data_IF_537880230060
#
_entry.id   IF_537880230060
#
_cell.length_a   1.000
_cell.length_b   1.000
_cell.length_c   1.000
_cell.angle_alpha   90.00
_cell.angle_beta   90.00
_cell.angle_gamma   90.00
#
_symmetry.space_group_name_H-M   'P 1'
#
loop_
_entity.id
_entity.type
_entity.pdbx_description
1 polymer ?
#
# COMPACT_ATOMS: atom_id res chain seq x y z
N UNK A 1 -8.82 31.62 -8.46
CA UNK A 1 -10.03 30.20 -8.96
C UNK A 1 -9.69 29.27 -8.36
N UNK A 2 -10.50 29.12 -7.14
CA UNK A 2 -10.23 27.62 -6.23
C UNK A 2 -10.25 26.63 -7.25
N UNK A 3 -9.76 25.58 -6.59
CA UNK A 3 -9.96 24.14 -7.20
C UNK A 3 -10.90 23.22 -5.80
N UNK A 4 -11.72 23.11 -5.98
CA UNK A 4 -12.78 22.72 -5.29
C UNK A 4 -11.94 20.91 -5.44
N UNK A 5 -12.06 20.74 -4.55
CA UNK A 5 -11.91 18.84 -3.33
C UNK A 5 -12.92 18.57 -4.19
N UNK A 6 -12.31 17.78 -5.13
CA UNK A 6 -13.66 16.88 -5.85
C UNK A 6 -13.65 15.82 -4.62
N UNK A 7 -15.07 15.72 -4.16
CA UNK A 7 -15.40 14.73 -3.36
C UNK A 7 -15.44 13.97 -4.07
N UNK A 8 -14.55 12.66 -3.05
CA UNK A 8 -14.69 11.19 -4.13
C UNK A 8 -15.98 10.38 -3.43
N UNK A 9 -17.10 9.88 -4.25
CA UNK A 9 -17.97 9.04 -4.60
C UNK A 9 -17.57 8.05 -4.34
N UNK A 10 -16.72 7.17 -4.54
CA UNK A 10 -16.33 5.73 -4.28
C UNK A 10 -15.60 5.15 -3.32
N UNK A 11 -15.11 4.07 -3.46
CA UNK A 11 -14.14 3.71 -2.38
C UNK A 11 -12.79 3.63 -3.16
N UNK A 12 -11.87 4.63 -1.53
CA UNK A 12 -10.84 4.94 -1.39
C UNK A 12 -9.50 3.37 -2.31
N UNK A 13 -9.01 3.15 -2.87
CA UNK A 13 -8.45 1.87 -3.18
C UNK A 13 -6.56 2.18 -2.88
N UNK A 14 -6.44 1.06 -2.32
CA UNK A 14 -4.52 1.51 -1.87
C UNK A 14 -4.15 0.20 -2.36
N UNK A 15 -2.77 0.65 -2.96
CA UNK A 15 -2.04 -0.45 -3.40
C UNK A 15 -1.06 -0.64 -2.27
N UNK A 16 -0.32 -1.89 -2.34
CA UNK A 16 0.74 -2.32 -1.65
C UNK A 16 1.64 -3.59 -2.29
N UNK A 17 2.59 -2.80 -2.71
CA UNK A 17 4.03 -3.58 -3.71
C UNK A 17 4.80 -3.58 -3.26
N UNK A 18 5.78 -4.63 -3.63
CA UNK A 18 7.24 -4.36 -3.57
C UNK A 18 7.72 -5.79 -3.42
N UNK A 19 9.08 -6.20 -3.23
CA UNK A 19 9.31 -7.44 -2.87
C UNK A 19 8.66 -8.94 -2.38
N UNK A 20 8.77 -10.00 -2.39
CA UNK A 20 8.18 -11.34 -1.69
C UNK A 20 9.04 -10.91 -0.33
N UNK A 21 8.23 -11.51 0.59
CA UNK A 21 8.36 -11.78 2.14
C UNK A 21 9.16 -10.25 2.83
N UNK A 22 8.51 -9.44 1.63
CA UNK A 22 8.81 -7.98 3.05
C UNK A 22 7.60 -7.24 3.67
N UNK A 23 6.44 -8.53 3.96
CA UNK A 23 5.45 -8.07 5.18
C UNK A 23 4.20 -7.50 4.03
N UNK A 24 3.61 -7.25 3.28
CA UNK A 24 3.11 -6.72 2.71
C UNK A 24 1.42 -7.00 3.22
N UNK A 25 1.35 -8.41 3.30
CA UNK A 25 0.00 -9.39 3.64
C UNK A 25 -0.65 -8.95 4.88
N UNK A 26 0.92 -8.99 5.85
CA UNK A 26 1.00 -8.84 7.21
C UNK A 26 0.86 -7.02 7.54
N UNK A 27 1.29 -5.98 6.62
CA UNK A 27 1.01 -4.79 6.85
C UNK A 27 -0.59 -4.30 6.27
N UNK A 28 -1.16 -5.11 5.21
CA UNK A 28 -2.68 -5.02 5.01
C UNK A 28 -3.78 -5.31 5.61
N UNK A 29 -3.31 -6.67 6.53
CA UNK A 29 -4.21 -6.79 7.65
C UNK A 29 -3.95 -5.73 8.92
N UNK A 30 -2.96 -5.41 9.13
CA UNK A 30 -2.76 -4.28 10.18
C UNK A 30 -3.57 -3.04 10.07
N UNK A 31 -3.46 -2.50 8.85
CA UNK A 31 -3.62 -1.48 8.27
C UNK A 31 -5.29 -1.51 8.31
N UNK A 32 -5.84 -2.41 7.53
CA UNK A 32 -7.62 -3.13 7.39
C UNK A 32 -8.14 -3.17 9.27
N UNK A 33 -7.35 -4.02 10.28
CA UNK A 33 -7.86 -3.87 10.99
C UNK A 33 -7.91 -2.65 12.24
N UNK A 34 -6.65 -1.99 11.80
CA UNK A 34 -6.84 -0.48 12.39
C UNK A 34 -8.38 0.38 11.67
N UNK A 35 -7.89 0.55 10.61
CA UNK A 35 -9.39 0.84 9.91
C UNK A 35 -10.77 1.13 10.46
N UNK A 36 -10.76 -0.36 9.83
CA UNK A 36 -11.82 -1.15 10.71
C UNK A 36 -12.29 -0.58 12.12
N UNK A 37 -11.21 -0.69 12.95
CA UNK A 37 -11.49 -0.12 14.06
C UNK A 37 -12.12 1.27 14.55
N UNK A 38 -11.61 2.06 13.27
CA UNK A 38 -12.30 3.47 13.24
C UNK A 38 -13.34 3.84 12.04
N UNK A 39 -13.69 2.56 12.30
CA UNK A 39 -15.29 3.06 11.49
C UNK A 39 -15.41 2.55 10.06
N UNK A 40 -14.03 2.32 9.25
CA UNK A 40 -14.11 2.33 7.96
C UNK A 40 -14.63 0.78 7.83
N UNK A 41 -15.27 0.74 6.31
CA UNK A 41 -15.55 -0.85 5.41
C UNK A 41 -14.29 -0.82 4.91
N UNK A 42 -13.70 -1.59 4.96
CA UNK A 42 -12.15 -2.46 4.38
C UNK A 42 -12.61 -4.01 4.31
N UNK A 43 -11.86 -4.16 2.60
CA UNK A 43 -12.30 -5.17 2.28
C UNK A 43 -10.43 -5.51 2.01
N UNK A 44 -9.73 -6.54 1.34
CA UNK A 44 -8.54 -7.02 1.53
C UNK A 44 -8.13 -8.03 0.95
N UNK A 45 -7.72 -7.90 -0.44
CA UNK A 45 -7.32 -8.93 -1.49
C UNK A 45 -5.96 -8.98 -2.27
N UNK A 46 -5.86 -10.33 -1.88
CA UNK A 46 -3.93 -10.92 -1.85
C UNK A 46 -4.08 -11.47 -3.27
N UNK A 47 -3.01 -10.70 -4.18
CA UNK A 47 -2.64 -11.31 -5.03
C UNK A 47 -2.28 -13.00 -5.72
N UNK A 48 -1.62 -13.60 -4.32
CA UNK A 48 -1.03 -14.81 -4.07
C UNK A 48 -2.57 -15.48 -4.12
N UNK A 49 -3.72 -15.36 -4.16
CA UNK A 49 -5.34 -15.89 -4.32
C UNK A 49 -4.82 -16.21 -5.63
N UNK A 50 -5.05 -15.30 -6.36
CA UNK A 50 -5.35 -15.38 -7.93
C UNK A 50 -4.27 -15.97 -9.18
N UNK A 51 -3.64 -16.98 -8.66
CA UNK A 51 -2.63 -17.71 -9.49
C UNK A 51 -3.79 -18.72 -10.68
N UNK A 52 -3.06 -18.44 -11.95
CA UNK A 52 -3.74 -19.35 -13.09
C UNK A 52 -3.64 -20.66 -12.59
N UNK A 53 -4.53 -21.87 -13.69
CA UNK A 53 -4.34 -23.22 -13.59
C UNK A 53 -3.54 -23.29 -14.58
N UNK A 54 -3.85 -23.37 -15.70
CA UNK A 54 -2.80 -23.26 -16.68
C UNK A 54 -1.98 -22.62 -16.72
N UNK A 55 -0.63 -23.21 -16.11
CA UNK A 55 0.82 -22.43 -16.20
C UNK A 55 1.80 -22.83 -17.28
N UNK A 56 1.57 -23.80 -18.38
CA UNK A 56 2.01 -24.38 -19.26
C UNK A 56 3.33 -23.50 -19.84
N UNK A 57 2.99 -22.36 -20.35
CA UNK A 57 3.16 -21.29 -21.01
C UNK A 57 4.04 -19.97 -20.00
N UNK A 58 4.64 -20.67 -18.82
CA UNK A 58 5.10 -20.31 -17.70
C UNK A 58 6.80 -21.53 -17.40
N UNK A 59 6.47 -22.76 -17.77
CA UNK A 59 7.40 -23.55 -17.59
C UNK A 59 8.75 -23.07 -18.00
N UNK A 60 9.71 -23.01 -17.24
CA UNK A 60 11.13 -22.53 -17.45
C UNK A 60 11.76 -24.30 -17.44
N UNK A 61 12.28 -24.54 -18.85
CA UNK A 61 12.90 -25.88 -19.02
C UNK A 61 14.17 -26.32 -18.50
N UNK A 62 14.99 -24.84 -17.65
CA UNK A 62 16.26 -25.30 -17.64
C UNK A 62 15.86 -25.36 -15.97
N UNK A 63 15.40 -25.10 -15.51
CA UNK A 63 14.76 -25.52 -14.11
C UNK A 63 14.26 -26.53 -13.91
N UNK A 64 13.48 -27.24 -14.69
CA UNK A 64 12.37 -27.97 -14.39
C UNK A 64 11.00 -27.25 -13.86
N UNK A 65 10.88 -25.97 -13.86
CA UNK A 65 10.05 -25.31 -13.19
C UNK A 65 9.02 -24.03 -13.17
N UNK A 66 8.04 -24.01 -12.63
CA UNK A 66 7.51 -22.99 -13.52
C UNK A 66 7.74 -21.69 -13.04
N UNK A 67 7.43 -20.02 -13.66
CA UNK A 67 7.93 -19.15 -13.37
C UNK A 67 6.67 -18.24 -12.60
N UNK A 68 6.37 -18.47 -11.53
CA UNK A 68 5.51 -18.13 -10.27
C UNK A 68 5.31 -16.69 -10.16
N UNK A 69 6.59 -15.86 -10.71
CA UNK A 69 6.54 -14.09 -10.09
C UNK A 69 6.89 -13.70 -11.46
N UNK A 70 6.15 -14.17 -12.53
CA UNK A 70 5.42 -13.56 -13.63
C UNK A 70 4.07 -13.06 -13.42
N UNK A 71 4.23 -11.77 -13.88
CA UNK A 71 2.88 -11.04 -14.21
C UNK A 71 1.66 -12.05 -14.97
N UNK A 72 2.21 -12.89 -15.75
CA UNK A 72 0.99 -13.62 -16.47
C UNK A 72 0.95 -14.94 -15.75
N UNK A 73 1.46 -15.37 -14.84
CA UNK A 73 0.88 -16.31 -13.62
C UNK A 73 -0.45 -16.22 -12.79
N UNK A 74 -0.72 -14.73 -12.80
CA UNK A 74 -1.64 -14.20 -12.77
C UNK A 74 -2.88 -14.36 -13.35
N UNK A 75 -4.54 -14.86 -12.89
CA UNK A 75 -5.36 -14.44 -13.66
C UNK A 75 -6.29 -13.20 -13.48
N UNK A 76 -5.84 -12.02 -14.01
CA UNK A 76 -6.29 -10.76 -14.02
C UNK A 76 -7.21 -10.33 -14.56
N UNK A 77 -7.89 -11.58 -15.13
CA UNK A 77 -9.33 -11.46 -15.24
C UNK A 77 -10.51 -12.38 -14.19
N UNK A 78 -9.82 -12.82 -13.74
CA UNK A 78 -10.80 -13.47 -12.62
C UNK A 78 -10.20 -12.29 -11.19
N UNK A 79 -9.16 -11.71 -11.38
CA UNK A 79 -9.11 -11.08 -10.40
C UNK A 79 -9.77 -9.46 -10.16
N UNK A 80 -9.59 -9.01 -11.57
CA UNK A 80 -10.69 -7.63 -12.03
C UNK A 80 -12.27 -8.01 -11.92
N UNK A 81 -12.47 -8.97 -12.61
CA UNK A 81 -14.17 -9.82 -12.17
C UNK A 81 -14.34 -10.01 -10.50
N UNK A 82 -14.01 -10.59 -9.62
CA UNK A 82 -14.02 -10.21 -8.49
C UNK A 82 -13.08 -9.01 -7.50
N UNK A 83 -13.47 -7.55 -8.41
CA UNK A 83 -12.97 -6.70 -8.41
C UNK A 83 -11.79 -6.00 -7.40
N UNK A 84 -10.62 -6.34 -7.86
CA UNK A 84 -9.84 -6.31 -6.98
C UNK A 84 -8.54 -6.32 -7.82
N UNK A 85 -7.34 -5.28 -7.14
CA UNK A 85 -6.31 -4.68 -8.53
C UNK A 85 -4.58 -4.97 -8.06
N UNK A 86 -3.76 -4.86 -9.04
CA UNK A 86 -2.23 -4.81 -8.85
C UNK A 86 -1.33 -3.44 -9.62
N UNK A 87 -0.43 -3.46 -9.69
CA UNK A 87 0.54 -2.65 -10.41
C UNK A 87 1.07 -2.48 -11.78
N UNK A 88 1.07 -4.02 -12.34
CA UNK A 88 1.50 -4.16 -13.36
C UNK A 88 0.56 -4.26 -14.40
N UNK A 89 -0.87 -3.74 -14.55
CA UNK A 89 -1.64 -3.52 -14.86
C UNK A 89 -2.01 -2.11 -15.44
N UNK A 90 -1.73 -1.26 -16.79
CA UNK A 90 -2.52 0.07 -16.51
C UNK A 90 -3.49 0.43 -15.87
N UNK A 91 -4.35 -0.04 -16.47
CA UNK A 91 -5.97 -0.20 -16.24
C UNK A 91 -6.16 -0.24 -14.71
N UNK A 92 -5.29 -0.93 -13.74
CA UNK A 92 -5.71 -1.25 -12.55
C UNK A 92 -4.61 -0.42 -11.80
N UNK A 93 -3.37 0.60 -12.09
CA UNK A 93 -2.78 1.39 -11.82
C UNK A 93 -3.38 2.52 -11.46
N UNK A 94 -4.50 3.19 -12.57
CA UNK A 94 -5.24 3.62 -13.07
C UNK A 94 -6.52 4.07 -11.69
N UNK A 95 -6.28 3.01 -11.19
CA UNK A 95 -7.49 2.91 -10.34
C UNK A 95 -6.99 2.98 -8.76
N UNK A 96 -5.66 2.72 -8.47
CA UNK A 96 -5.10 3.55 -7.00
C UNK A 96 -4.92 5.22 -6.67
N UNK A 97 -5.59 5.34 -5.73
CA UNK A 97 -5.46 6.58 -5.37
C UNK A 97 -4.25 6.79 -4.67
N UNK A 98 -3.91 5.95 -3.79
CA UNK A 98 -2.28 5.75 -3.08
C UNK A 98 -1.86 4.59 -3.52
N UNK A 99 -0.45 4.89 -3.92
CA UNK A 99 0.37 3.54 -3.65
C UNK A 99 1.33 3.17 -3.06
N UNK A 100 1.89 2.47 -2.43
CA UNK A 100 2.67 2.47 -1.31
C UNK A 100 3.88 0.59 -2.12
N UNK A 101 4.88 0.94 -2.16
CA UNK A 101 6.26 0.27 -2.77
C UNK A 101 6.95 -0.05 -1.69
N UNK A 102 7.29 -1.29 -1.48
CA UNK A 102 8.45 -1.59 0.10
C UNK A 102 9.45 -2.15 -0.60
N UNK A 103 10.34 -1.34 -0.08
CA UNK A 103 11.99 -1.53 -0.80
C UNK A 103 12.54 -2.76 0.46
N UNK A 104 13.30 -3.22 -0.28
CA UNK A 104 14.47 -4.37 0.72
C UNK A 104 15.89 -4.04 -0.62
N UNK A 105 16.46 -4.97 0.03
CA UNK A 105 17.96 -5.29 -0.87
C UNK A 105 17.80 -7.05 -1.03
N UNK A 106 18.71 -7.31 -1.89
CA UNK A 106 19.30 -8.51 -2.21
C UNK A 106 19.59 -9.64 -0.99
N UNK A 107 20.10 -9.18 -0.14
CA UNK A 107 20.68 -10.07 0.72
C UNK A 107 19.30 -10.25 1.51
N UNK A 108 18.23 -9.22 2.38
CA UNK A 108 17.61 -9.64 3.43
C UNK A 108 16.31 -10.10 2.52
N UNK A 109 15.76 -9.87 1.34
CA UNK A 109 15.13 -10.72 0.53
C UNK A 109 15.43 -12.28 0.12
N UNK A 110 16.54 -12.16 -0.25
CA UNK A 110 16.74 -14.07 -0.54
C UNK A 110 16.67 -14.44 1.01
N UNK A 111 17.37 -13.90 2.06
CA UNK A 111 17.38 -14.42 3.36
C UNK A 111 15.77 -15.05 3.82
N UNK A 112 15.15 -14.36 3.87
CA UNK A 112 13.87 -14.64 3.87
C UNK A 112 12.89 -15.20 3.28
N UNK A 113 13.40 -15.17 2.02
CA UNK A 113 12.50 -16.14 1.13
C UNK A 113 13.07 -17.89 1.19
N UNK A 114 14.07 -17.72 1.37
CA UNK A 114 14.88 -18.84 2.05
C UNK A 114 14.45 -19.62 3.39
N UNK A 115 13.88 -18.90 4.00
CA UNK A 115 13.05 -19.10 5.17
C UNK A 115 11.83 -20.19 5.22
N UNK A 116 11.04 -19.38 4.33
CA UNK A 116 9.72 -19.46 3.37
C UNK A 116 9.18 -20.70 3.06
N UNK A 117 8.37 -21.67 2.96
CA UNK A 117 7.86 -22.65 2.88
C UNK A 117 6.99 -22.55 1.38
N UNK A 118 7.37 -22.30 0.49
CA UNK A 118 6.45 -22.52 -0.65
C UNK A 118 5.78 -23.70 -1.40
N UNK A 119 4.73 -23.97 -1.65
CA UNK A 119 4.08 -25.01 -2.67
C UNK A 119 3.64 -25.07 -3.98
N UNK A 120 4.46 -25.15 -4.83
CA UNK A 120 6.08 -26.09 -4.75
C UNK A 120 6.91 -24.82 -3.61
N UNK A 121 8.33 -26.38 -3.64
CA UNK A 121 9.46 -25.30 -3.18
C UNK A 121 10.02 -24.93 -3.83
N UNK A 122 11.15 -23.65 -3.86
CA UNK A 122 11.93 -22.82 -4.48
C UNK A 122 12.69 -23.93 -5.37
N UNK A 123 13.05 -23.65 -6.46
CA UNK A 123 14.75 -24.71 -7.03
C UNK A 123 15.90 -24.03 -6.74
N UNK A 124 16.57 -24.86 -6.99
CA UNK A 124 18.02 -24.12 -6.93
C UNK A 124 18.39 -22.71 -8.27
N UNK A 125 18.65 -22.00 -7.91
CA UNK A 125 19.11 -20.60 -8.85
C UNK A 125 17.59 -19.69 -9.40
N UNK A 126 16.13 -20.61 -8.93
CA UNK A 126 15.09 -20.08 -9.25
C UNK A 126 15.21 -18.38 -8.69
N UNK A 127 15.70 -17.83 -7.64
CA UNK A 127 15.80 -16.77 -6.92
C UNK A 127 16.53 -15.40 -7.62
N UNK A 128 17.77 -16.40 -8.29
CA UNK A 128 18.83 -15.36 -8.38
C UNK A 128 18.37 -15.45 -10.26
N UNK A 129 17.60 -16.10 -10.89
CA UNK A 129 16.90 -15.86 -12.58
C UNK A 129 15.85 -15.18 -12.36
N UNK A 130 14.99 -15.36 -11.74
CA UNK A 130 13.56 -15.05 -11.82
C UNK A 130 13.09 -14.14 -11.09
N UNK A 131 13.05 -14.26 -9.53
CA UNK A 131 12.14 -13.69 -8.23
C UNK A 131 13.07 -12.66 -8.13
N UNK A 132 14.50 -12.16 -8.22
CA UNK A 132 15.00 -10.96 -8.00
C UNK A 132 15.04 -9.88 -9.19
N UNK A 133 15.03 -10.88 -10.57
CA UNK A 133 14.95 -9.31 -11.51
C UNK A 133 13.28 -9.12 -11.92
N UNK A 134 12.84 -10.07 -11.27
CA UNK A 134 11.29 -9.30 -11.26
C UNK A 134 10.92 -8.29 -10.36
N UNK A 135 11.68 -8.63 -9.05
CA UNK A 135 11.40 -7.40 -8.31
C UNK A 135 12.02 -6.01 -8.77
N UNK A 136 13.20 -6.59 -9.24
CA UNK A 136 14.31 -5.36 -9.87
C UNK A 136 13.77 -4.49 -10.42
N UNK A 137 12.83 -4.98 -11.85
CA UNK A 137 12.02 -4.53 -12.66
C UNK A 137 10.91 -3.41 -12.08
N UNK A 138 10.21 -4.18 -11.29
CA UNK A 138 9.06 -3.20 -10.65
C UNK A 138 9.71 -2.02 -9.96
N UNK A 139 10.77 -2.79 -8.86
CA UNK A 139 11.17 -1.29 -8.30
C UNK A 139 11.94 -0.04 -9.16
N UNK A 140 12.62 -0.40 -10.09
CA UNK A 140 12.67 0.74 -11.28
C UNK A 140 11.68 1.31 -12.05
N UNK A 141 10.83 0.64 -11.73
CA UNK A 141 8.66 1.08 -12.83
C UNK A 141 8.79 2.43 -11.62
N UNK A 142 8.37 1.82 -10.85
CA UNK A 142 8.44 2.12 -9.12
C UNK A 142 8.57 4.29 -8.92
N UNK A 143 10.15 3.16 -9.14
CA UNK A 143 11.64 4.60 -9.21
C UNK A 143 11.80 6.05 -10.21
N UNK A 144 11.16 5.22 -11.23
CA UNK A 144 10.52 6.02 -12.76
C UNK A 144 9.71 6.97 -12.43
N UNK A 145 8.80 6.69 -11.21
CA UNK A 145 7.92 7.45 -10.82
C UNK A 145 8.03 7.83 -9.81
N UNK A 146 8.83 8.40 -8.99
CA UNK A 146 8.88 8.82 -7.51
C UNK A 146 8.07 8.93 -6.55
N UNK A 147 7.16 10.36 -7.84
CA UNK A 147 5.82 11.35 -7.11
C UNK A 147 4.64 10.68 -6.96
N UNK A 148 4.23 8.99 -7.40
CA UNK A 148 3.29 8.17 -7.50
C UNK A 148 3.14 7.16 -6.34
N UNK A 149 4.53 6.77 -5.85
CA UNK A 149 4.79 6.28 -4.75
C UNK A 149 4.79 6.69 -3.71
N UNK A 150 4.75 6.05 -2.06
CA UNK A 150 4.84 5.70 -0.98
C UNK A 150 6.37 4.80 -0.44
N UNK A 151 7.30 5.16 -1.03
CA UNK A 151 8.17 4.48 -0.21
C UNK A 151 8.59 3.71 0.72
N UNK A 152 8.60 2.29 1.34
CA UNK A 152 8.18 1.81 2.41
C UNK A 152 9.34 1.03 2.86
N UNK A 153 9.59 0.83 3.90
CA UNK A 153 11.21 -0.20 3.81
C UNK A 153 10.94 -1.37 4.89
N UNK A 154 11.38 -2.46 4.21
CA UNK A 154 10.93 -3.92 4.33
C UNK A 154 11.07 -4.17 6.02
N UNK A 155 12.05 -3.39 6.60
CA UNK A 155 12.43 -3.98 8.15
C UNK A 155 11.88 -3.07 9.37
N UNK A 156 10.61 -2.20 8.75
CA UNK A 156 9.96 -1.59 9.61
C UNK A 156 8.55 -1.32 9.39
N UNK A 157 7.81 -3.18 9.94
CA UNK A 157 6.57 -3.00 10.03
C UNK A 157 5.55 -2.48 10.61
N UNK A 158 6.08 -1.80 11.84
CA UNK A 158 5.25 -0.95 12.39
C UNK A 158 5.23 0.75 12.30
N UNK A 159 6.32 1.02 11.14
CA UNK A 159 6.53 2.32 10.98
C UNK A 159 5.30 2.47 9.32
N UNK A 160 5.27 1.51 8.57
CA UNK A 160 4.58 0.93 7.51
C UNK A 160 3.44 0.84 7.63
N UNK A 161 3.05 0.08 9.20
CA UNK A 161 1.39 0.75 8.93
C UNK A 161 1.25 1.65 9.73
N UNK A 162 1.94 2.66 10.90
CA UNK A 162 1.27 4.09 10.97
C UNK A 162 1.55 4.82 9.74
N UNK A 163 2.36 4.93 8.73
CA UNK A 163 2.37 5.94 7.53
C UNK A 163 1.02 5.52 7.10
N UNK A 164 0.98 4.14 6.25
CA UNK A 164 -0.25 3.93 5.62
C UNK A 164 -1.75 4.28 6.27
N UNK A 165 -1.98 3.76 7.75
CA UNK A 165 -2.72 4.25 8.27
C UNK A 165 -3.52 5.44 8.41
N UNK A 166 -2.22 6.47 8.51
CA UNK A 166 -1.97 7.88 8.50
C UNK A 166 -2.88 8.63 7.69
N UNK A 167 -2.25 8.15 6.91
CA UNK A 167 -2.53 8.55 5.33
C UNK A 167 -3.64 8.84 4.65
N UNK A 168 -4.24 7.21 5.01
CA UNK A 168 -5.35 6.73 4.67
C UNK A 168 -6.82 7.35 5.49
N UNK A 169 -6.45 7.36 6.50
CA UNK A 169 -7.49 7.73 7.67
C UNK A 169 -7.55 8.71 7.71
N UNK A 170 -7.20 9.69 7.10
CA UNK A 170 -7.41 11.54 6.05
C UNK A 170 -8.19 11.31 5.08
N UNK A 171 -8.19 10.19 4.65
CA UNK A 171 -9.83 10.43 3.61
C UNK A 171 -10.67 9.91 4.08
N UNK A 172 -10.28 8.77 4.64
CA UNK A 172 -11.88 8.06 5.62
C UNK A 172 -12.44 9.05 6.35
N UNK A 173 -11.54 9.66 7.02
CA UNK A 173 -12.45 10.35 8.46
C UNK A 173 -12.59 12.18 7.66
N UNK A 174 -13.62 12.59 7.90
CA UNK A 174 -13.96 14.14 7.84
C UNK A 174 -12.82 14.76 8.67
N UNK A 175 -12.35 14.07 9.62
CA UNK A 175 -11.65 14.84 10.89
C UNK A 175 -9.85 14.33 9.99
N UNK A 176 -9.28 15.64 10.37
CA UNK A 176 -8.06 15.65 10.13
C UNK A 176 -7.50 15.27 11.25
N UNK A 177 -6.37 14.66 11.38
CA UNK A 177 -5.39 13.80 12.46
C UNK A 177 -3.99 13.63 12.19
N UNK A 178 -3.50 15.17 12.89
CA UNK A 178 -2.29 15.26 11.97
C UNK A 178 -1.35 14.54 13.46
N UNK A 179 -0.28 13.20 12.82
CA UNK A 179 0.06 12.39 13.54
C UNK A 179 1.98 12.88 13.60
N UNK A 180 2.62 14.09 14.23
CA UNK A 180 3.91 14.26 14.02
C UNK A 180 4.99 13.86 15.43
N UNK A 181 5.86 13.46 15.16
CA UNK A 181 7.31 12.81 16.16
C UNK A 181 8.02 14.42 16.71
N UNK A 182 7.65 15.56 16.06
CA UNK A 182 8.08 16.93 16.77
C UNK A 182 6.99 17.77 17.43
N UNK A 183 7.42 18.70 18.92
CA UNK A 183 5.82 18.66 19.56
C UNK A 183 5.81 19.55 18.88
N UNK A 184 4.39 20.00 18.70
CA UNK A 184 3.76 20.63 17.90
C UNK A 184 3.39 22.16 18.84
N UNK A 185 4.06 23.24 17.83
CA UNK A 185 3.57 24.83 18.55
C UNK A 185 1.95 24.74 18.70
N UNK A 186 1.73 25.88 19.17
CA UNK A 186 0.35 26.26 19.79
C UNK A 186 -0.38 26.97 18.55
N UNK A 187 1.17 27.46 18.25
CA UNK A 187 1.08 29.10 16.24
C UNK A 187 0.66 28.07 15.31
N UNK A 188 1.04 26.86 14.96
CA UNK A 188 0.70 26.29 14.05
C UNK A 188 -0.33 25.33 13.96
N UNK A 189 -0.91 24.86 15.21
CA UNK A 189 -1.97 24.71 15.37
C UNK A 189 -3.09 25.49 15.25
N UNK A 190 -3.07 26.59 15.74
CA UNK A 190 -3.68 27.63 15.62
C UNK A 190 -3.69 28.24 14.05
N UNK A 191 -3.01 28.47 13.60
CA UNK A 191 -2.88 28.91 12.26
C UNK A 191 -3.49 28.83 10.88
N UNK A 192 -3.58 27.12 11.49
CA UNK A 192 -3.68 25.96 10.24
C UNK A 192 -5.50 25.92 11.02
N UNK A 193 -6.33 25.98 12.05
CA UNK A 193 -7.43 26.12 12.21
C UNK A 193 -8.04 27.24 11.65
N UNK A 194 -7.05 28.41 11.44
CA UNK A 194 -7.64 29.74 11.05
C UNK A 194 -7.76 29.96 9.51
N UNK A 195 -7.09 29.05 9.24
CA UNK A 195 -7.10 28.55 7.67
C UNK A 195 -8.73 28.36 6.98
N UNK A 196 -9.41 29.72 6.46
CA UNK A 196 -10.53 30.11 5.29
C UNK A 196 -11.04 27.66 4.97
N UNK A 197 -10.04 27.88 4.04
CA UNK A 197 -10.08 26.26 4.09
C UNK A 197 -10.40 24.89 4.54
N UNK A 198 -10.02 25.36 5.82
CA UNK A 198 -9.85 24.11 6.91
C UNK A 198 -11.16 23.60 7.38
N UNK A 199 -12.50 24.46 7.57
CA UNK A 199 -13.59 23.55 8.02
C UNK A 199 -13.48 23.68 9.36
N UNK A 200 -13.07 23.84 10.34
CA UNK A 200 -12.38 23.47 11.46
C UNK A 200 -13.09 24.29 12.64
N UNK A 201 -14.27 22.94 13.14
CA UNK A 201 -14.82 23.68 14.73
C UNK A 201 -14.51 23.67 15.97
N UNK A 202 -13.53 22.81 15.63
CA UNK A 202 -12.71 22.30 17.40
C UNK A 202 -11.10 21.84 17.31
N UNK A 203 -10.27 21.97 18.24
CA UNK A 203 -8.51 21.71 17.88
C UNK A 203 -8.13 21.12 19.43
N UNK A 204 -7.94 20.30 19.93
CA UNK A 204 -7.56 19.43 20.77
C UNK A 204 -5.98 19.20 20.61
N UNK A 205 -5.26 20.19 21.48
CA UNK A 205 -4.07 19.72 21.27
C UNK A 205 -3.25 18.73 22.78
N UNK A 206 -2.87 17.73 22.67
CA UNK A 206 -2.57 17.10 23.88
C UNK A 206 -0.87 17.32 24.29
N UNK A 207 -1.08 16.39 25.28
CA UNK A 207 0.75 16.97 25.98
C UNK A 207 1.54 15.99 25.33
N UNK A 208 1.16 14.95 25.14
CA UNK A 208 1.75 13.87 24.72
C UNK A 208 1.39 13.27 23.49
N UNK A 209 1.56 13.93 22.26
CA UNK A 209 1.21 13.68 20.27
C UNK A 209 -0.80 13.25 21.04
N UNK A 210 -1.31 13.50 19.26
CA UNK A 210 -2.20 14.33 18.76
C UNK A 210 -2.90 15.43 19.17
N UNK A 211 -2.83 16.24 17.57
CA UNK A 211 -3.92 17.25 17.50
C UNK A 211 -4.94 16.44 16.51
N UNK A 212 -6.08 17.07 17.06
CA UNK A 212 -7.42 16.16 16.42
C UNK A 212 -8.20 17.33 16.33
N UNK A 213 -8.63 17.21 15.16
CA UNK A 213 -8.95 18.55 14.13
C UNK A 213 -10.93 18.00 13.62
N UNK A 214 -11.61 18.21 14.20
CA UNK A 214 -12.93 17.93 13.84
C UNK A 214 -13.95 19.12 13.03
N UNK A 215 -14.04 18.79 11.37
CA UNK A 215 -14.35 19.76 10.82
C UNK A 215 -15.81 18.89 10.62
N UNK A 216 -16.83 20.43 10.41
CA UNK A 216 -18.51 19.91 9.82
C UNK A 216 -18.39 20.11 8.83
N UNK A 217 -18.68 19.27 7.45
CA UNK A 217 -18.69 19.47 6.13
C UNK A 217 -20.45 20.23 6.20
N UNK A 218 -20.76 21.34 6.56
CA UNK A 218 -22.13 22.05 6.24
C UNK A 218 -22.96 21.25 5.00
N UNK A 219 -23.21 20.10 4.77
CA UNK A 219 -24.01 19.92 3.81
C UNK A 219 -25.61 21.65 3.38
N UNK A 220 -25.04 22.61 2.41
CA UNK A 220 -25.82 23.36 1.45
C UNK A 220 -25.46 23.26 0.11
#
# INVERSE_FOLDING_TARGET
>A
MSQATASITGPYVIGIGGATCTGKTTIAEKVSKQLMKHGANVQVFNQDEYYQQDLDSLFIPSLNYWNFDSPQAVDFERLVRDGNLIFESEALDALFDDRYFIKTTYLFCKCIREDRTYIPSDVAGYFDSFVWPAYARMADEAECRPQDFVFLRSFDIRMNVETIFSRTLRYVTDCWIELTCDQLSIDRATSFVLMPECGAISCFVGERFHLCISCQVSHV
#
